data_IF_800746189921
#
_entry.id   IF_800746189921
#
_cell.length_a   1.000
_cell.length_b   1.000
_cell.length_c   1.000
_cell.angle_alpha   90.00
_cell.angle_beta   90.00
_cell.angle_gamma   90.00
#
_symmetry.space_group_name_H-M   'P 1'
#
loop_
_entity.id
_entity.type
_entity.pdbx_description
1 polymer ?
#
# COMPACT_ATOMS: atom_id res chain seq x y z
N UNK A 1 5.68 7.83 19.59
CA UNK A 1 4.79 7.04 18.59
C UNK A 1 5.12 7.30 17.20
N UNK A 2 6.23 6.75 16.48
CA UNK A 2 7.09 7.11 15.75
C UNK A 2 8.17 5.69 15.47
N UNK A 3 8.14 5.44 16.73
CA UNK A 3 9.29 4.18 16.32
C UNK A 3 8.83 2.75 15.54
N UNK A 4 8.05 2.94 15.52
CA UNK A 4 7.11 1.53 14.19
C UNK A 4 7.34 1.73 12.98
N UNK A 5 7.01 3.00 12.37
CA UNK A 5 7.38 3.28 11.08
C UNK A 5 9.09 3.58 11.00
N UNK A 6 9.56 4.37 11.75
CA UNK A 6 10.88 4.01 11.84
C UNK A 6 11.82 3.14 11.43
N UNK A 7 11.40 1.63 13.15
CA UNK A 7 12.33 0.88 12.64
C UNK A 7 11.75 -0.04 11.47
N UNK A 8 10.36 0.34 10.92
CA UNK A 8 10.65 -0.59 9.17
C UNK A 8 11.00 0.53 8.35
N UNK A 9 10.86 1.60 8.51
CA UNK A 9 12.40 2.12 7.43
C UNK A 9 14.15 1.95 7.47
N UNK A 10 14.36 2.09 8.85
CA UNK A 10 15.46 1.11 9.07
C UNK A 10 15.69 -0.11 8.28
N UNK A 11 14.83 -0.62 8.55
CA UNK A 11 15.24 -2.61 8.07
C UNK A 11 14.61 -2.19 6.47
N UNK A 12 14.32 -1.51 5.71
CA UNK A 12 13.84 -1.50 3.98
C UNK A 12 14.76 -0.82 3.69
N UNK A 13 15.88 0.74 4.48
CA UNK A 13 17.27 0.66 4.20
C UNK A 13 18.19 -0.02 3.91
N UNK A 14 18.14 -1.47 4.30
CA UNK A 14 19.21 -2.30 4.14
C UNK A 14 18.78 -3.81 2.90
N UNK A 15 17.54 -3.44 2.59
CA UNK A 15 16.89 -4.51 1.53
C UNK A 15 17.28 -4.41 0.18
N UNK A 16 17.68 -3.18 -0.44
CA UNK A 16 18.50 -3.32 -1.38
C UNK A 16 20.00 -3.19 -1.85
N UNK A 17 20.72 -3.23 -0.20
CA UNK A 17 22.14 -4.23 -0.49
C UNK A 17 21.88 -5.27 0.25
N UNK A 18 20.99 -6.10 0.10
CA UNK A 18 20.75 -7.54 1.15
C UNK A 18 20.42 -8.28 -0.39
N UNK A 19 19.52 -7.95 -1.42
CA UNK A 19 19.09 -8.93 -2.22
C UNK A 19 20.20 -9.28 -3.46
N UNK A 20 20.29 -10.45 -3.08
CA UNK A 20 20.93 -11.36 -4.26
C UNK A 20 20.53 -10.57 -6.11
N UNK A 21 21.40 -10.52 -6.49
CA UNK A 21 21.36 -10.40 -7.89
C UNK A 21 20.59 -11.10 -8.57
N UNK A 22 20.53 -12.33 -8.79
CA UNK A 22 19.79 -13.51 -9.01
C UNK A 22 18.46 -13.96 -8.61
N UNK A 23 17.87 -12.77 -7.58
CA UNK A 23 16.96 -12.75 -6.96
C UNK A 23 15.70 -13.15 -7.99
N UNK A 24 14.77 -13.83 -8.07
CA UNK A 24 13.90 -13.42 -9.45
C UNK A 24 12.27 -12.60 -8.85
N UNK A 25 12.79 -11.95 -7.41
CA UNK A 25 11.69 -11.05 -6.73
C UNK A 25 12.22 -9.53 -6.22
N UNK A 26 13.39 -9.25 -6.98
CA UNK A 26 14.61 -8.51 -6.79
C UNK A 26 13.58 -6.86 -7.43
N UNK A 27 13.10 -7.47 -8.83
CA UNK A 27 12.68 -6.31 -9.37
C UNK A 27 11.03 -5.88 -8.93
N UNK A 28 10.97 -6.05 -8.11
CA UNK A 28 9.89 -5.91 -7.44
C UNK A 28 10.39 -5.00 -5.78
N UNK A 29 11.13 -5.92 -4.87
CA UNK A 29 11.05 -5.75 -3.95
C UNK A 29 11.72 -4.49 -3.54
N UNK A 30 13.10 -4.27 -4.40
CA UNK A 30 14.20 -3.07 -4.33
C UNK A 30 13.59 -1.60 -4.79
N UNK A 31 12.82 -1.79 -6.02
CA UNK A 31 11.97 -0.32 -6.67
C UNK A 31 11.71 0.03 -5.39
N UNK A 32 10.72 -0.91 -4.75
CA UNK A 32 9.15 -0.86 -3.76
C UNK A 32 10.45 0.32 -2.53
N UNK A 33 11.51 -0.62 -2.01
CA UNK A 33 12.40 -0.46 -0.98
C UNK A 33 12.95 1.59 -1.14
N UNK A 34 12.97 1.69 -2.29
CA UNK A 34 13.64 2.53 -2.48
C UNK A 34 12.50 3.33 -2.72
N UNK A 35 11.39 3.74 -3.49
CA UNK A 35 9.97 4.07 -3.46
C UNK A 35 9.68 4.69 -1.78
N UNK A 36 9.87 3.94 -1.19
CA UNK A 36 9.85 4.05 0.56
C UNK A 36 10.21 5.19 0.79
N UNK A 37 11.47 4.88 1.10
CA UNK A 37 12.79 5.79 1.18
C UNK A 37 12.42 7.16 0.73
N UNK A 38 12.17 7.26 -0.66
CA UNK A 38 12.44 8.69 -1.24
C UNK A 38 11.00 9.30 -0.71
N UNK A 39 10.05 8.56 -1.04
CA UNK A 39 8.60 9.05 -0.43
C UNK A 39 8.67 9.57 0.72
N UNK A 40 9.17 8.96 1.87
CA UNK A 40 9.40 9.53 3.53
C UNK A 40 10.14 10.88 3.25
N UNK A 41 11.40 10.77 2.62
CA UNK A 41 12.36 12.07 2.39
C UNK A 41 11.64 13.13 1.85
N UNK A 42 10.65 12.96 1.04
CA UNK A 42 10.08 13.88 0.50
C UNK A 42 9.08 14.77 1.44
N UNK A 43 8.03 13.77 2.22
CA UNK A 43 7.43 14.28 3.24
C UNK A 43 8.47 14.85 4.03
N UNK A 44 9.35 14.63 5.17
CA UNK A 44 10.46 15.27 5.58
C UNK A 44 10.38 16.73 5.31
N UNK A 45 10.84 16.57 4.10
CA UNK A 45 11.61 17.88 3.20
C UNK A 45 10.17 18.93 3.25
N UNK A 46 9.22 18.31 2.69
CA UNK A 46 7.55 19.15 2.95
C UNK A 46 7.38 19.54 4.42
N UNK A 47 7.19 18.62 5.36
CA UNK A 47 6.86 19.13 6.45
C UNK A 47 8.04 20.59 7.27
N UNK A 48 9.33 20.05 6.78
CA UNK A 48 10.28 20.46 7.67
C UNK A 48 9.91 22.29 6.60
N UNK A 49 9.90 22.17 5.24
CA UNK A 49 9.51 23.45 4.43
C UNK A 49 8.18 23.91 5.08
N UNK A 50 7.40 23.25 5.29
CA UNK A 50 6.12 23.86 5.85
C UNK A 50 6.08 24.81 7.30
N UNK A 51 7.25 24.04 7.85
CA UNK A 51 7.63 24.85 9.35
C UNK A 51 8.55 25.79 8.74
N UNK A 52 9.27 26.25 7.52
CA UNK A 52 9.63 27.16 7.51
C UNK A 52 9.05 28.56 6.48
N UNK A 53 7.76 27.93 5.80
CA UNK A 53 7.14 29.15 5.08
C UNK A 53 5.72 29.35 5.93
N UNK A 54 5.26 29.08 6.84
CA UNK A 54 4.63 29.93 8.00
C UNK A 54 5.45 31.17 7.97
N UNK A 55 6.40 31.58 7.64
CA UNK A 55 7.43 32.53 7.82
C UNK A 55 6.86 33.63 6.40
N UNK A 56 6.70 33.09 5.35
CA UNK A 56 6.66 33.53 3.58
C UNK A 56 5.52 32.93 3.17
N UNK A 57 4.35 33.85 2.26
CA UNK A 57 3.78 33.41 1.70
C UNK A 57 4.50 32.54 0.28
N UNK A 58 4.12 31.42 -0.21
CA UNK A 58 4.49 30.54 -1.22
C UNK A 58 3.77 29.70 -1.81
N UNK A 59 2.85 30.00 -2.95
CA UNK A 59 2.20 28.55 -2.80
C UNK A 59 2.45 27.40 -4.21
N UNK A 60 3.08 26.55 -3.44
CA UNK A 60 3.91 25.42 -4.20
C UNK A 60 2.54 24.19 -4.09
N UNK A 61 2.00 23.41 -4.69
CA UNK A 61 1.14 22.51 -4.51
C UNK A 61 1.84 21.00 -3.86
N UNK A 62 1.51 20.68 -2.81
CA UNK A 62 2.92 20.02 -2.30
C UNK A 62 2.33 17.91 -2.99
N UNK A 63 1.33 18.36 -4.08
CA UNK A 63 1.32 17.12 -4.84
C UNK A 63 2.47 16.99 -5.54
N UNK A 64 2.80 17.80 -6.35
CA UNK A 64 3.97 17.45 -7.38
C UNK A 64 5.20 16.84 -7.04
N UNK A 65 5.31 17.07 -6.50
CA UNK A 65 6.22 16.49 -5.79
C UNK A 65 6.49 14.90 -5.56
N UNK A 66 5.26 14.42 -4.75
CA UNK A 66 5.05 13.08 -5.18
C UNK A 66 4.64 12.49 -5.79
N UNK A 67 3.41 13.11 -7.23
CA UNK A 67 2.98 12.46 -8.38
C UNK A 67 4.34 12.42 -9.28
N UNK A 68 5.49 12.93 -9.20
CA UNK A 68 6.83 12.81 -10.23
C UNK A 68 7.38 11.90 -9.62
N UNK A 69 7.63 11.49 -8.57
CA UNK A 69 8.10 10.09 -7.70
C UNK A 69 7.27 9.34 -7.85
N UNK A 70 5.95 8.70 -7.75
CA UNK A 70 5.22 8.30 -8.22
C UNK A 70 5.27 7.30 -10.06
N UNK A 71 4.92 8.69 -10.49
CA UNK A 71 5.22 8.31 -12.13
C UNK A 71 6.77 7.55 -12.31
N UNK A 72 7.69 8.36 -12.02
CA UNK A 72 8.93 7.29 -11.83
C UNK A 72 8.99 5.92 -11.61
N UNK A 73 8.42 5.64 -10.70
CA UNK A 73 8.35 4.41 -9.75
C UNK A 73 7.81 3.45 -10.63
N UNK A 74 6.47 4.36 -11.42
CA UNK A 74 5.41 3.64 -11.94
C UNK A 74 6.03 2.82 -13.59
N UNK A 75 6.85 3.53 -13.35
CA UNK A 75 7.77 3.64 -14.94
C UNK A 75 8.47 2.46 -14.54
N UNK A 76 9.23 2.42 -13.51
CA UNK A 76 10.25 0.89 -13.55
C UNK A 76 9.78 0.12 -13.07
N UNK A 77 8.53 -0.22 -12.34
CA UNK A 77 7.63 -1.29 -11.73
C UNK A 77 6.19 -1.58 -13.05
N UNK A 78 6.68 -0.87 -14.38
CA UNK A 78 5.29 -1.19 -15.49
C UNK A 78 4.68 -2.81 -15.67
N UNK A 79 5.87 -3.51 -15.70
CA UNK A 79 5.61 -4.93 -15.81
C UNK A 79 4.94 -6.01 -14.97
N UNK A 80 4.76 -5.06 -13.65
CA UNK A 80 3.83 -5.50 -12.61
C UNK A 80 2.57 -4.37 -11.97
N UNK A 81 2.67 -3.37 -12.83
CA UNK A 81 1.63 -2.34 -12.64
C UNK A 81 0.11 -3.16 -12.26
N UNK A 82 -0.22 -3.86 -13.25
CA UNK A 82 -1.25 -4.64 -13.86
C UNK A 82 -1.27 -5.84 -13.47
N UNK A 83 -2.44 -6.52 -12.43
CA UNK A 83 -2.03 -8.16 -12.11
C UNK A 83 -2.31 -8.98 -13.10
N UNK A 84 -2.93 -8.83 -13.65
CA UNK A 84 -3.62 -9.59 -15.35
C UNK A 84 -2.26 -9.58 -15.76
N UNK A 85 -1.17 -8.65 -16.43
CA UNK A 85 -0.18 -8.44 -16.88
C UNK A 85 0.86 -9.35 -16.44
N UNK A 86 1.19 -8.87 -14.69
CA UNK A 86 2.01 -9.45 -13.81
C UNK A 86 2.14 -10.79 -13.76
N UNK A 87 0.88 -11.54 -14.07
CA UNK A 87 0.75 -12.96 -13.61
C UNK A 87 1.33 -13.58 -15.36
N UNK A 88 1.11 -12.90 -15.86
CA UNK A 88 1.89 -13.54 -17.26
C UNK A 88 3.09 -13.41 -17.05
N UNK A 89 3.98 -12.49 -16.67
CA UNK A 89 5.68 -12.63 -16.61
C UNK A 89 5.55 -13.55 -15.54
N UNK A 90 5.32 -13.65 -14.48
CA UNK A 90 5.47 -13.81 -13.68
C UNK A 90 4.68 -14.81 -12.62
N UNK A 91 5.15 -15.89 -12.16
CA UNK A 91 4.43 -16.79 -11.36
C UNK A 91 3.84 -16.22 -10.28
N UNK A 92 4.16 -15.22 -9.61
CA UNK A 92 3.64 -14.59 -8.49
C UNK A 92 3.44 -13.00 -8.94
N UNK A 93 3.03 -12.54 -10.16
CA UNK A 93 3.34 -11.08 -10.34
C UNK A 93 1.75 -10.65 -9.93
N UNK A 94 0.82 -11.48 -10.03
CA UNK A 94 -0.62 -10.91 -9.29
C UNK A 94 -0.43 -10.64 -8.13
N UNK A 95 0.25 -10.92 -7.24
CA UNK A 95 0.68 -10.86 -5.60
C UNK A 95 1.66 -9.64 -5.72
N UNK A 96 2.49 -9.27 -6.34
CA UNK A 96 3.79 -8.54 -6.51
C UNK A 96 2.92 -7.12 -6.97
N UNK A 97 1.89 -7.56 -8.13
CA UNK A 97 0.97 -5.81 -8.53
C UNK A 97 0.03 -5.43 -7.50
N UNK A 98 -0.84 -6.26 -6.30
CA UNK A 98 -1.42 -6.09 -5.66
C UNK A 98 -0.30 -5.81 -4.22
N UNK A 99 0.88 -5.64 -4.12
CA UNK A 99 1.85 -5.37 -3.22
C UNK A 99 2.39 -3.81 -3.66
N UNK A 100 2.05 -3.73 -5.38
CA UNK A 100 2.88 -2.42 -5.72
C UNK A 100 1.65 -1.34 -5.05
N UNK A 101 0.91 -1.79 -5.63
CA UNK A 101 -0.52 -0.77 -5.61
C UNK A 101 -0.93 -0.51 -4.34
N UNK A 102 -1.03 -1.66 -3.13
CA UNK A 102 -0.52 -1.12 -1.60
C UNK A 102 0.21 -0.16 -1.13
N UNK A 103 1.31 -0.39 -1.83
CA UNK A 103 3.08 0.08 -1.31
C UNK A 103 2.63 1.93 -1.93
N UNK A 104 2.56 1.83 -3.44
CA UNK A 104 1.68 2.99 -3.75
C UNK A 104 0.58 3.67 -3.03
N UNK A 105 -0.32 3.40 -2.82
CA UNK A 105 -1.19 3.70 -2.13
C UNK A 105 -0.92 4.96 -0.41
N UNK A 106 0.38 4.30 -0.09
CA UNK A 106 0.95 4.76 0.80
C UNK A 106 0.74 6.88 1.02
N UNK A 107 0.61 6.97 -0.32
CA UNK A 107 0.60 8.58 -1.04
C UNK A 107 -0.65 9.02 -0.46
N UNK A 108 -1.43 8.21 0.04
CA UNK A 108 -2.90 8.87 0.34
C UNK A 108 -2.88 9.10 1.80
N UNK A 109 -2.20 8.05 2.39
CA UNK A 109 -2.06 8.29 4.20
C UNK A 109 -1.57 9.15 4.63
N UNK A 110 -1.92 9.57 6.24
CA UNK A 110 -1.36 10.92 6.38
C UNK A 110 -1.26 10.77 7.83
N UNK A 111 -1.80 9.04 8.60
CA UNK A 111 -1.74 8.76 9.80
C UNK A 111 -0.30 7.58 9.31
N UNK A 112 0.95 7.67 10.76
CA UNK A 112 1.61 6.75 10.81
C UNK A 112 1.03 5.46 11.00
N UNK A 113 0.41 5.10 11.87
CA UNK A 113 -0.03 3.60 12.13
C UNK A 113 -0.89 2.83 10.75
N UNK A 114 -0.87 3.76 9.71
CA UNK A 114 -2.01 3.44 8.77
C UNK A 114 -0.88 3.00 7.58
N UNK A 115 0.42 4.29 7.44
CA UNK A 115 1.64 3.85 6.85
C UNK A 115 2.54 2.56 7.64
N UNK A 116 2.26 2.30 8.70
CA UNK A 116 2.99 1.19 9.37
C UNK A 116 2.29 0.13 8.94
N UNK A 117 1.41 -0.49 8.59
CA UNK A 117 0.54 -1.21 8.07
C UNK A 117 0.89 -1.82 6.83
N UNK A 118 1.33 -0.98 6.02
CA UNK A 118 1.93 -0.99 4.48
C UNK A 118 3.31 -1.30 4.44
N UNK A 119 4.20 -0.64 5.70
CA UNK A 119 5.49 -1.25 5.50
C UNK A 119 5.67 -2.29 6.02
N UNK A 120 4.91 -2.93 6.96
CA UNK A 120 5.07 -3.79 7.27
C UNK A 120 4.40 -5.61 6.38
N UNK A 121 3.47 -4.98 5.91
CA UNK A 121 3.37 -5.96 4.77
C UNK A 121 3.93 -6.26 3.92
N UNK A 122 4.25 -5.40 3.22
CA UNK A 122 5.77 -5.17 2.07
C UNK A 122 7.06 -5.83 3.03
N UNK A 123 7.47 -5.49 4.60
CA UNK A 123 8.30 -5.93 4.72
C UNK A 123 8.13 -7.71 5.24
N UNK A 124 6.98 -8.54 5.99
CA UNK A 124 6.61 -9.52 5.63
C UNK A 124 7.03 -10.15 4.40
N UNK A 125 6.15 -9.70 3.39
CA UNK A 125 6.10 -10.58 1.90
C UNK A 125 7.70 -10.78 1.81
N UNK A 126 8.81 -9.15 1.94
CA UNK A 126 10.07 -9.23 1.34
C UNK A 126 10.95 -10.85 2.11
N UNK A 127 10.63 -10.74 3.94
CA UNK A 127 11.39 -11.80 4.17
C UNK A 127 11.08 -12.96 3.70
N UNK A 128 9.72 -13.31 3.89
CA UNK A 128 9.34 -14.46 2.95
C UNK A 128 9.93 -14.52 1.65
N UNK A 129 10.01 -13.77 0.81
CA UNK A 129 10.80 -14.21 -0.35
C UNK A 129 11.92 -14.28 -0.43
N UNK A 130 12.58 -14.36 0.81
CA UNK A 130 14.09 -14.41 1.55
C UNK A 130 14.57 -15.62 1.99
N UNK A 131 13.42 -16.66 2.64
CA UNK A 131 13.83 -17.76 2.90
C UNK A 131 14.05 -18.73 1.90
N UNK A 132 14.88 -19.71 2.57
CA UNK A 132 15.93 -21.02 2.06
C UNK A 132 14.81 -22.13 1.38
N UNK A 133 13.22 -21.67 1.43
CA UNK A 133 12.25 -22.59 1.40
C UNK A 133 11.82 -22.43 -0.32
N UNK A 134 11.21 -23.27 -0.68
CA UNK A 134 10.79 -23.00 -2.57
C UNK A 134 8.90 -21.96 -1.74
N UNK A 135 8.88 -20.99 -2.70
CA UNK A 135 7.93 -20.01 -2.27
C UNK A 135 6.54 -20.78 -2.75
N UNK A 136 5.65 -20.55 -2.17
CA UNK A 136 4.32 -21.02 -2.31
C UNK A 136 2.92 -20.07 -2.43
N UNK A 137 2.56 -19.60 -3.81
CA UNK A 137 1.39 -19.12 -3.61
C UNK A 137 0.61 -19.05 -2.81
N UNK A 138 -0.37 -20.33 -2.12
CA UNK A 138 -0.58 -20.16 -0.79
C UNK A 138 -0.34 -19.78 0.24
N UNK A 139 0.91 -19.09 0.51
CA UNK A 139 1.62 -18.57 1.56
C UNK A 139 1.81 -17.43 1.37
N UNK A 140 2.07 -16.62 0.39
CA UNK A 140 1.71 -15.23 -0.09
C UNK A 140 0.23 -15.54 0.08
N UNK A 141 -0.49 -15.67 -0.41
CA UNK A 141 -1.79 -15.58 -0.05
C UNK A 141 -2.01 -15.63 1.39
N UNK A 142 -2.08 -16.22 2.55
CA UNK A 142 -1.54 -16.41 3.90
C UNK A 142 -1.62 -14.79 4.64
N UNK A 143 -0.60 -14.44 4.16
CA UNK A 143 0.32 -13.54 4.97
C UNK A 143 -0.49 -12.06 4.20
N UNK A 144 -0.98 -12.12 3.18
CA UNK A 144 -2.05 -10.82 2.67
C UNK A 144 -3.00 -11.24 3.59
N UNK A 145 -3.71 -12.51 3.80
CA UNK A 145 -4.79 -12.66 4.73
C UNK A 145 -5.00 -12.22 6.17
N UNK A 146 -3.61 -12.82 6.86
CA UNK A 146 -3.39 -12.53 7.91
C UNK A 146 -3.00 -11.19 8.60
N UNK A 147 -2.62 -10.13 7.37
CA UNK A 147 -2.39 -9.00 7.17
C UNK A 147 -3.61 -8.10 7.38
N UNK A 148 -4.24 -8.64 6.31
CA UNK A 148 -5.67 -7.84 6.61
C UNK A 148 -6.76 -7.96 7.84
N UNK A 149 -6.57 -9.73 8.64
CA UNK A 149 -7.31 -10.23 9.06
C UNK A 149 -6.92 -9.44 10.70
N UNK A 150 -5.30 -9.23 10.85
CA UNK A 150 -4.98 -8.68 12.39
C UNK A 150 -5.72 -6.83 12.39
N UNK A 151 -5.45 -6.24 11.13
CA UNK A 151 -5.80 -4.96 11.17
C UNK A 151 -7.56 -4.70 10.63
N UNK A 152 -8.22 -5.84 10.45
CA UNK A 152 -9.70 -5.34 9.63
C UNK A 152 -10.38 -4.40 10.83
N UNK A 153 -10.31 -4.68 12.26
CA UNK A 153 -11.11 -3.55 12.70
C UNK A 153 -10.79 -2.15 12.70
N UNK A 154 -9.40 -1.99 12.82
CA UNK A 154 -8.73 -0.41 12.69
C UNK A 154 -9.06 0.01 10.79
N UNK A 155 -9.06 -1.02 10.11
CA UNK A 155 -9.41 0.02 9.21
C UNK A 155 -11.02 0.57 8.95
N UNK A 156 -11.79 -0.51 9.44
CA UNK A 156 -13.17 0.03 9.93
C UNK A 156 -13.41 1.05 10.50
N UNK A 157 -12.81 0.88 11.66
CA UNK A 157 -12.86 2.22 12.51
C UNK A 157 -12.51 3.83 11.94
N UNK A 158 -11.34 3.50 11.35
CA UNK A 158 -10.33 4.59 10.37
C UNK A 158 -11.73 5.23 9.26
N UNK A 159 -12.35 4.04 8.74
CA UNK A 159 -13.33 4.18 7.49
C UNK A 159 -14.38 5.21 8.13
N UNK A 160 -14.54 5.06 9.32
CA UNK A 160 -16.30 5.47 9.56
C UNK A 160 -15.57 7.13 10.38
N UNK A 161 -14.52 6.88 10.87
CA UNK A 161 -14.07 8.35 11.34
C UNK A 161 -14.50 8.94 10.24
N UNK A 162 -13.40 9.05 8.60
CA UNK A 162 -13.28 9.42 7.14
C UNK A 162 -14.58 10.03 6.87
N UNK A 163 -15.47 8.62 6.96
CA UNK A 163 -16.59 9.02 6.15
C UNK A 163 -17.91 10.03 6.79
N UNK A 164 -17.97 10.29 8.18
CA UNK A 164 -17.96 11.37 9.06
C UNK A 164 -17.30 12.65 8.87
N UNK A 165 -16.32 12.79 8.37
CA UNK A 165 -15.66 13.86 7.84
C UNK A 165 -15.96 14.18 6.56
N UNK A 166 -15.69 13.43 5.73
CA UNK A 166 -16.08 13.86 4.16
C UNK A 166 -16.85 12.89 3.52
N UNK A 167 -17.65 12.20 3.35
CA UNK A 167 -18.24 11.33 2.99
C UNK A 167 -18.09 10.92 1.60
N UNK A 168 -17.77 11.74 0.71
CA UNK A 168 -17.28 11.96 -0.59
C UNK A 168 -15.58 11.83 -0.96
N UNK A 169 -14.64 12.13 0.08
CA UNK A 169 -13.45 12.44 0.13
C UNK A 169 -12.91 11.17 1.50
N UNK A 170 -12.97 10.11 0.70
CA UNK A 170 -11.83 8.56 0.80
C UNK A 170 -13.08 7.45 0.42
N UNK A 171 -12.81 6.82 -0.68
CA UNK A 171 -12.60 5.01 -0.88
C UNK A 171 -11.25 4.64 -0.99
N UNK A 172 -10.44 5.42 -0.70
CA UNK A 172 -8.66 4.88 -1.04
C UNK A 172 -8.54 4.22 0.20
N UNK A 173 -8.93 4.01 1.22
CA UNK A 173 -8.72 2.89 1.96
C UNK A 173 -8.27 1.73 1.15
N UNK A 174 -7.43 1.55 0.72
CA UNK A 174 -6.49 0.74 -0.25
C UNK A 174 -6.37 -0.46 0.44
N UNK A 175 -6.82 -0.65 2.08
CA UNK A 175 -6.80 -1.87 2.59
C UNK A 175 -8.00 -2.38 2.47
N UNK A 176 -8.91 -1.91 1.87
CA UNK A 176 -10.41 -2.54 1.65
C UNK A 176 -10.70 -2.81 0.06
N UNK A 177 -9.80 -3.32 -0.37
CA UNK A 177 -10.06 -3.84 -2.04
C UNK A 177 -11.33 -5.14 -1.67
N UNK A 178 -12.18 -4.77 -2.58
CA UNK A 178 -13.21 -5.54 -3.54
C UNK A 178 -14.43 -5.78 -2.70
N UNK A 179 -15.03 -4.90 -1.71
CA UNK A 179 -15.94 -4.41 -0.73
C UNK A 179 -17.14 -3.30 -1.10
N UNK A 180 -16.37 -2.16 -1.76
CA UNK A 180 -16.66 -1.22 -2.32
C UNK A 180 -16.81 -0.96 -3.50
N UNK A 181 -17.41 -0.42 -4.12
CA UNK A 181 -16.88 0.37 -5.76
C UNK A 181 -16.67 1.58 -5.69
N UNK A 182 -15.54 1.51 -6.13
CA UNK A 182 -15.10 2.90 -6.59
C UNK A 182 -16.20 4.11 -6.96
N UNK A 183 -16.21 5.38 -6.12
CA UNK A 183 -17.20 6.24 -6.15
C UNK A 183 -16.50 7.47 -6.24
N UNK A 184 -14.77 7.78 -6.61
CA UNK A 184 -14.12 8.68 -6.12
C UNK A 184 -13.30 9.29 -6.98
N UNK A 185 -12.79 10.42 -6.79
CA UNK A 185 -11.52 11.20 -7.99
C UNK A 185 -10.23 10.57 -7.11
N UNK A 186 -9.12 10.03 -7.54
CA UNK A 186 -7.88 10.05 -7.11
C UNK A 186 -6.99 10.72 -7.59
N UNK A 187 -6.43 12.02 -7.03
CA UNK A 187 -5.27 12.91 -7.74
C UNK A 187 -4.10 11.97 -8.37
N UNK A 188 -3.87 11.16 -7.59
CA UNK A 188 -2.46 9.88 -7.88
C UNK A 188 -2.84 8.60 -8.99
N UNK A 189 -3.90 8.27 -8.86
CA UNK A 189 -4.39 7.17 -9.74
C UNK A 189 -5.53 6.85 -10.77
N UNK A 190 -5.36 6.34 -11.57
CA UNK A 190 -6.54 6.62 -12.75
C UNK A 190 -7.75 5.59 -12.37
N UNK A 191 -8.81 5.66 -12.29
CA UNK A 191 -9.80 4.93 -12.30
C UNK A 191 -9.54 3.30 -12.57
N UNK A 192 -9.36 3.24 -14.15
CA UNK A 192 -9.15 2.02 -14.18
C UNK A 192 -7.93 1.13 -13.73
N UNK A 193 -6.97 1.76 -13.33
CA UNK A 193 -5.67 1.58 -12.15
C UNK A 193 -6.29 0.96 -11.05
N UNK A 194 -6.91 1.37 -10.17
CA UNK A 194 -8.03 1.54 -9.28
C UNK A 194 -9.34 0.29 -9.30
N UNK A 195 -10.00 -0.12 -10.07
CA UNK A 195 -10.61 -0.91 -10.44
C UNK A 195 -10.12 -2.23 -11.07
N UNK A 196 -8.77 -2.41 -11.60
CA UNK A 196 -8.74 -3.67 -11.94
C UNK A 196 -7.94 -4.28 -11.02
N UNK A 197 -7.43 -3.48 -9.87
CA UNK A 197 -6.90 -4.05 -8.26
C UNK A 197 -7.67 -4.13 -7.82
N UNK A 198 -9.00 -4.07 -7.78
CA UNK A 198 -9.99 -4.17 -6.45
C UNK A 198 -10.99 -5.43 -7.21
N UNK A 199 -11.09 -5.34 -8.37
CA UNK A 199 -11.40 -6.63 -8.97
C UNK A 199 -11.03 -7.77 -9.06
N UNK A 200 -9.63 -7.39 -9.17
CA UNK A 200 -8.49 -8.90 -9.06
C UNK A 200 -8.02 -9.19 -7.71
N UNK A 201 -8.17 -8.16 -6.58
CA UNK A 201 -7.34 -8.27 -5.01
C UNK A 201 -9.20 -9.27 -4.62
N UNK A 202 -10.17 -8.68 -4.73
CA UNK A 202 -11.70 -9.38 -4.62
C UNK A 202 -11.46 -11.13 -4.84
N UNK A 203 -10.87 -11.47 -6.15
CA UNK A 203 -10.88 -12.74 -6.58
C UNK A 203 -9.76 -13.58 -5.53
N UNK A 204 -8.47 -12.32 -5.35
CA UNK A 204 -7.49 -13.62 -4.70
C UNK A 204 -7.51 -13.36 -3.34
N UNK A 205 -8.19 -12.38 -2.31
CA UNK A 205 -8.54 -12.63 -1.10
C UNK A 205 -9.83 -13.28 -0.76
N UNK A 206 -10.76 -13.73 -1.92
CA UNK A 206 -11.88 -14.51 -2.24
C UNK A 206 -12.72 -14.43 -1.07
N UNK A 207 -13.91 -15.54 -0.87
CA UNK A 207 -15.25 -15.09 0.18
C UNK A 207 -14.70 -15.24 1.20
N UNK A 208 -13.37 -15.88 1.90
CA UNK A 208 -13.07 -16.11 3.70
C UNK A 208 -12.82 -14.45 4.02
N UNK A 209 -12.19 -13.91 3.19
CA UNK A 209 -11.51 -12.15 3.72
C UNK A 209 -13.11 -11.47 3.55
N UNK A 210 -14.07 -11.43 2.48
CA UNK A 210 -15.14 -10.76 2.30
C UNK A 210 -16.14 -11.25 3.46
N UNK A 211 -16.40 -12.45 3.98
CA UNK A 211 -16.98 -12.93 4.79
C UNK A 211 -16.60 -12.83 6.48
N UNK A 212 -15.36 -12.41 7.00
CA UNK A 212 -14.96 -11.93 7.93
C UNK A 212 -14.66 -10.26 7.75
N UNK A 213 -14.60 -9.58 7.21
CA UNK A 213 -15.17 -7.79 6.55
C UNK A 213 -16.66 -8.05 6.76
N UNK A 214 -17.85 -8.63 6.20
CA UNK A 214 -19.06 -8.72 6.93
C UNK A 214 -19.32 -8.67 8.17
N UNK A 215 -18.70 -9.54 8.47
CA UNK A 215 -19.11 -9.99 9.80
C UNK A 215 -18.44 -8.76 10.99
N UNK A 216 -17.64 -8.09 11.00
CA UNK A 216 -16.86 -7.03 11.56
C UNK A 216 -17.42 -6.02 11.37
N UNK A 217 -18.07 -5.75 10.36
CA UNK A 217 -19.25 -4.40 9.64
C UNK A 217 -20.42 -4.47 10.45
N UNK A 218 -20.93 -5.95 10.53
CA UNK A 218 -22.12 -6.03 11.42
C UNK A 218 -21.95 -5.79 12.95
N UNK A 219 -20.77 -6.12 13.58
CA UNK A 219 -20.37 -5.94 14.67
C UNK A 219 -20.49 -4.50 14.88
N UNK A 220 -20.12 -3.57 13.95
CA UNK A 220 -20.04 -2.34 14.34
C UNK A 220 -21.36 -1.10 14.10
N UNK A 221 -21.88 -1.74 13.08
CA UNK A 221 -23.37 -1.35 12.87
C UNK A 221 -24.26 -1.51 14.13
N UNK A 222 -23.80 -2.23 15.19
CA UNK A 222 -24.21 -2.61 16.18
C UNK A 222 -24.40 -2.17 17.73
N UNK A 223 -22.78 -1.46 17.26
CA UNK A 223 -22.71 -0.42 18.70
C UNK A 223 -22.68 0.75 18.30
N UNK A 224 -23.17 1.34 17.01
CA UNK A 224 -23.62 2.50 16.78
C UNK A 224 -25.57 2.77 16.75
#
# INVERSE_FOLDING_TARGET
>A
MGERRNSALERIREIPLEMREDSPYKEVFRPLAFFFLDYFKVRENQEAQSLEVTAVEGNTDASVPISSLLERYQKELQDFLYPGIAKERNSFGDFFSILIFLSFGIVLENEEEAQSRILELYLQLYLYSQSDEAMERSRFQDIFYSHFYDYCRDFLEERYEEEEKDPFLYRNNILFFGWMPYYGSSPFFSKDYVESHQRDAAIFLGDRFLSHLYQAYEQEEKLW
#
